data_IF_787163096043
#
_entry.id   IF_787163096043
#
_cell.length_a   1.000
_cell.length_b   1.000
_cell.length_c   1.000
_cell.angle_alpha   90.00
_cell.angle_beta   90.00
_cell.angle_gamma   90.00
#
_symmetry.space_group_name_H-M   'P 1'
#
loop_
_entity.id
_entity.type
_entity.pdbx_description
1 polymer ?
#
# COMPACT_ATOMS: atom_id res chain seq x y z
N UNK A 1 37.54 -19.62 -10.15
CA UNK A 1 35.95 -18.73 -10.60
C UNK A 1 36.11 -17.98 -9.41
N UNK A 2 36.79 -16.65 -10.23
CA UNK A 2 36.29 -15.57 -9.45
C UNK A 2 35.03 -14.91 -8.88
N UNK A 3 34.49 -15.11 -7.13
CA UNK A 3 33.62 -14.58 -6.51
C UNK A 3 33.57 -13.31 -7.36
N UNK A 4 32.31 -12.80 -7.79
CA UNK A 4 31.57 -11.69 -8.38
C UNK A 4 30.94 -11.22 -7.35
N UNK A 5 31.55 -9.64 -6.29
CA UNK A 5 31.76 -8.90 -5.07
C UNK A 5 29.96 -8.70 -6.10
N UNK A 6 29.28 -9.29 -4.53
CA UNK A 6 27.43 -8.74 -4.51
C UNK A 6 27.96 -7.43 -4.29
N UNK A 7 27.46 -6.14 -5.74
CA UNK A 7 27.69 -4.73 -5.41
C UNK A 7 26.48 -4.81 -4.09
N UNK A 8 27.19 -4.18 -2.64
CA UNK A 8 25.86 -3.70 -1.93
C UNK A 8 25.27 -3.09 -2.17
N UNK A 9 23.98 -2.70 -1.91
CA UNK A 9 23.00 -1.72 -2.04
C UNK A 9 23.33 -0.29 -1.76
N UNK A 10 23.48 0.53 -2.13
CA UNK A 10 24.36 2.17 -1.61
C UNK A 10 23.83 2.42 -0.26
N UNK A 11 24.44 2.61 0.37
CA UNK A 11 24.30 3.22 1.55
C UNK A 11 22.93 3.93 1.65
N UNK A 12 22.00 4.42 2.35
CA UNK A 12 20.89 5.04 2.58
C UNK A 12 21.14 6.52 2.66
N UNK A 13 22.31 7.01 2.88
CA UNK A 13 22.67 8.10 2.78
C UNK A 13 23.22 9.04 0.98
N UNK A 14 23.42 7.69 0.10
CA UNK A 14 23.73 7.94 -1.16
C UNK A 14 22.60 7.94 -2.27
N UNK A 15 21.33 7.87 -1.63
CA UNK A 15 19.93 7.54 -2.22
C UNK A 15 19.67 8.74 -1.77
N UNK A 16 19.11 9.87 -3.04
CA UNK A 16 18.33 11.17 -2.88
C UNK A 16 17.14 10.63 -2.22
N UNK A 17 16.77 11.36 -1.23
CA UNK A 17 15.42 11.55 0.01
C UNK A 17 14.09 11.49 -1.38
N UNK A 18 13.24 11.35 -0.36
CA UNK A 18 12.15 11.38 -1.20
C UNK A 18 11.33 12.87 -1.36
N UNK A 19 11.08 12.95 -2.78
CA UNK A 19 10.67 14.67 -3.09
C UNK A 19 9.05 14.41 -3.25
N UNK A 20 7.83 15.23 -3.56
CA UNK A 20 7.22 15.37 -3.99
C UNK A 20 6.48 14.19 -5.11
N UNK A 21 7.43 14.05 -6.16
CA UNK A 21 6.83 13.09 -7.15
C UNK A 21 6.81 11.70 -6.61
N UNK A 22 7.58 11.28 -5.33
CA UNK A 22 7.64 10.06 -5.08
C UNK A 22 5.92 9.62 -4.40
N UNK A 23 5.87 11.21 -3.36
CA UNK A 23 4.61 11.16 -2.93
C UNK A 23 3.68 11.44 -3.75
N UNK A 24 3.29 11.95 -4.59
CA UNK A 24 2.29 11.88 -5.93
C UNK A 24 2.05 10.51 -6.70
N UNK A 25 3.11 9.83 -6.87
CA UNK A 25 3.26 8.80 -7.16
C UNK A 25 2.55 7.45 -6.44
N UNK A 26 3.25 7.78 -5.29
CA UNK A 26 2.36 6.59 -3.84
C UNK A 26 0.65 6.55 -3.81
N UNK A 27 0.23 7.81 -3.89
CA UNK A 27 -0.87 8.58 -3.53
C UNK A 27 -1.66 7.79 -5.25
N UNK A 28 -1.06 7.66 -6.03
CA UNK A 28 -1.83 7.31 -7.21
C UNK A 28 -1.65 5.98 -7.29
N UNK A 29 -0.81 5.00 -6.93
CA UNK A 29 -0.90 3.89 -6.44
C UNK A 29 -2.04 3.34 -5.88
N UNK A 30 -2.17 4.14 -4.36
CA UNK A 30 -2.90 3.64 -3.43
C UNK A 30 -4.87 4.31 -3.13
N UNK A 31 -4.94 5.03 -4.22
CA UNK A 31 -6.02 6.14 -4.16
C UNK A 31 -6.53 5.62 -5.24
N UNK A 32 -8.07 5.12 -5.82
CA UNK A 32 -8.55 5.66 -7.16
C UNK A 32 -8.48 7.03 -7.83
N UNK A 33 -8.25 6.71 -8.98
CA UNK A 33 -8.01 8.31 -9.80
C UNK A 33 -9.74 8.19 -10.47
N UNK A 34 -9.58 9.61 -10.28
CA UNK A 34 -11.37 10.04 -10.52
C UNK A 34 -11.35 10.37 -12.12
N UNK A 35 -11.18 9.66 -13.08
CA UNK A 35 -11.31 10.00 -14.49
C UNK A 35 -12.44 10.68 -14.98
N UNK A 36 -12.15 11.64 -16.21
CA UNK A 36 -13.31 12.67 -16.18
C UNK A 36 -14.44 12.01 -17.03
N UNK A 37 -13.97 10.82 -17.44
CA UNK A 37 -15.24 9.84 -18.17
C UNK A 37 -15.75 9.34 -16.89
N UNK A 38 -17.48 8.92 -16.94
CA UNK A 38 -18.13 8.81 -15.72
C UNK A 38 -18.04 7.59 -14.94
N UNK A 39 -17.64 7.97 -13.95
CA UNK A 39 -18.44 6.58 -13.08
C UNK A 39 -17.68 5.66 -12.19
N UNK A 40 -16.18 5.35 -12.72
CA UNK A 40 -15.30 4.40 -12.87
C UNK A 40 -14.54 4.85 -11.81
N UNK A 41 -14.13 4.86 -10.40
CA UNK A 41 -13.13 4.55 -9.66
C UNK A 41 -12.24 3.18 -10.52
N UNK A 42 -10.83 3.71 -11.11
CA UNK A 42 -10.11 3.34 -12.00
C UNK A 42 -8.95 3.15 -11.55
N UNK A 43 -8.17 2.39 -11.24
CA UNK A 43 -6.65 2.35 -10.06
C UNK A 43 -5.95 2.70 -11.65
N UNK A 44 -4.74 3.63 -11.99
CA UNK A 44 -4.11 3.87 -13.01
C UNK A 44 -3.41 2.91 -12.73
N UNK A 45 -2.79 2.14 -14.50
CA UNK A 45 -1.55 1.41 -14.32
C UNK A 45 -0.15 1.99 -14.37
N UNK A 46 0.72 1.19 -13.79
CA UNK A 46 2.52 1.75 -13.77
C UNK A 46 2.77 2.87 -14.56
N UNK A 47 1.94 2.46 -16.26
CA UNK A 47 2.69 3.13 -17.16
C UNK A 47 1.72 4.31 -17.20
N UNK A 48 0.84 4.82 -17.22
CA UNK A 48 -0.25 5.55 -16.48
C UNK A 48 0.12 6.77 -15.26
N UNK A 49 0.76 6.19 -14.46
CA UNK A 49 0.76 6.65 -12.89
C UNK A 49 2.48 7.22 -13.58
N UNK A 50 3.44 6.54 -14.39
CA UNK A 50 4.73 7.33 -14.28
C UNK A 50 4.53 8.61 -15.53
N UNK A 51 3.67 8.36 -16.51
CA UNK A 51 3.37 9.29 -17.79
C UNK A 51 2.71 10.81 -16.57
N UNK A 52 2.22 10.74 -15.69
CA UNK A 52 1.21 11.55 -14.92
C UNK A 52 2.26 12.15 -13.91
N UNK A 53 3.14 11.53 -13.01
CA UNK A 53 4.09 11.84 -12.34
C UNK A 53 5.33 13.05 -13.32
N UNK A 54 5.45 12.24 -14.56
CA UNK A 54 6.50 13.06 -15.42
C UNK A 54 7.81 12.62 -15.38
N UNK A 55 7.85 10.82 -15.29
CA UNK A 55 8.77 9.97 -15.30
C UNK A 55 9.27 9.16 -16.14
N UNK A 56 10.14 8.06 -16.10
CA UNK A 56 10.13 6.81 -17.03
C UNK A 56 9.64 5.75 -16.09
N UNK A 57 9.01 4.96 -17.07
CA UNK A 57 8.52 3.41 -15.95
C UNK A 57 9.39 2.90 -15.30
N UNK A 58 10.88 3.07 -15.88
CA UNK A 58 11.80 1.94 -15.12
C UNK A 58 12.81 3.21 -13.99
N UNK A 59 12.26 4.09 -13.88
CA UNK A 59 12.19 5.10 -12.94
C UNK A 59 11.38 4.63 -11.15
N UNK A 60 10.25 4.94 -12.24
CA UNK A 60 8.92 4.11 -11.25
C UNK A 60 9.35 2.94 -10.63
N UNK A 61 9.60 1.81 -11.35
CA UNK A 61 10.18 0.67 -11.11
C UNK A 61 11.01 0.29 -9.68
N UNK A 62 12.60 1.45 -10.32
CA UNK A 62 13.15 1.46 -9.59
C UNK A 62 13.06 2.17 -8.30
N UNK A 63 12.15 3.18 -7.88
CA UNK A 63 11.45 3.89 -6.55
C UNK A 63 10.79 3.10 -6.06
N UNK A 64 9.94 1.96 -6.53
CA UNK A 64 9.35 0.18 -6.25
C UNK A 64 10.28 -0.12 -4.73
N UNK A 65 11.59 -0.51 -5.60
CA UNK A 65 12.34 -1.39 -4.88
C UNK A 65 12.91 -0.72 -3.81
N UNK A 66 13.19 0.70 -3.86
CA UNK A 66 13.70 1.20 -2.75
C UNK A 66 12.92 1.01 -1.32
N UNK A 67 13.68 0.94 -0.17
CA UNK A 67 13.17 0.47 1.30
C UNK A 67 12.28 1.60 1.57
N UNK A 68 12.60 3.03 1.66
CA UNK A 68 12.24 3.92 2.11
C UNK A 68 11.10 4.78 1.25
N UNK A 69 10.87 4.32 0.06
CA UNK A 69 9.64 4.52 -0.62
C UNK A 69 8.85 3.44 -0.33
N UNK A 70 8.89 2.30 -0.28
CA UNK A 70 8.00 1.23 0.22
C UNK A 70 7.65 1.23 2.36
N UNK A 71 8.79 2.01 2.64
CA UNK A 71 8.29 2.27 4.03
C UNK A 71 6.82 3.34 4.23
N UNK A 72 7.06 4.50 3.45
CA UNK A 72 6.43 6.03 3.28
C UNK A 72 4.65 5.37 2.76
N UNK A 73 4.96 4.57 1.51
CA UNK A 73 3.90 4.04 0.70
C UNK A 73 2.90 2.91 1.80
N UNK A 74 3.57 1.90 2.47
CA UNK A 74 2.81 1.15 2.92
C UNK A 74 2.12 2.32 4.87
N UNK A 75 2.77 3.33 5.15
CA UNK A 75 2.22 4.51 6.02
C UNK A 75 0.82 5.14 5.64
N UNK A 76 0.81 5.40 4.36
CA UNK A 76 0.06 5.99 3.79
C UNK A 76 -1.20 5.18 3.37
N UNK A 77 -0.76 3.81 3.24
CA UNK A 77 -1.82 2.64 2.57
C UNK A 77 -2.61 2.41 3.78
N UNK A 78 -1.88 2.70 5.07
CA UNK A 78 -2.62 2.23 6.15
C UNK A 78 -3.62 3.41 6.71
N UNK A 79 -3.05 4.64 6.69
CA UNK A 79 -3.83 5.40 6.90
C UNK A 79 -4.96 5.89 5.84
N UNK A 80 -4.63 5.48 4.80
CA UNK A 80 -5.95 5.67 3.77
C UNK A 80 -7.07 4.80 4.26
N UNK A 81 -6.64 3.11 4.38
CA UNK A 81 -7.54 2.26 4.54
C UNK A 81 -8.27 1.89 5.99
N UNK A 82 -7.20 2.67 7.00
CA UNK A 82 -8.21 4.03 8.13
C UNK A 82 -9.31 4.25 8.08
N UNK A 83 -9.44 5.14 7.18
CA UNK A 83 -10.23 6.26 6.87
C UNK A 83 -11.49 5.54 5.95
N UNK A 84 -10.96 5.06 4.91
CA UNK A 84 -11.88 4.53 3.56
C UNK A 84 -12.28 3.09 3.98
N UNK A 85 -11.95 2.02 4.33
CA UNK A 85 -12.48 0.72 4.80
C UNK A 85 -13.53 0.83 6.81
N UNK A 86 -15.34 1.04 6.38
CA UNK A 86 -15.10 1.11 7.41
C UNK A 86 -14.70 -0.03 8.22
N UNK A 87 -14.63 0.68 9.89
CA UNK A 87 -14.29 -0.08 10.57
C UNK A 87 -15.31 -1.77 10.62
N UNK A 88 -14.55 -2.54 10.35
CA UNK A 88 -14.92 -4.04 10.08
C UNK A 88 -15.94 -4.25 11.95
N UNK A 89 -17.26 -4.93 11.11
CA UNK A 89 -18.19 -5.33 12.32
C UNK A 89 -17.70 -5.80 13.18
N UNK A 90 -17.85 -5.48 14.60
CA UNK A 90 -17.22 -6.10 15.57
C UNK A 90 -17.03 -8.05 15.51
N UNK A 91 -16.54 -8.51 16.53
CA UNK A 91 -16.92 -10.29 16.42
C UNK A 91 -18.02 -10.31 16.64
N UNK A 92 -19.10 -9.63 17.44
CA UNK A 92 -20.14 -9.85 17.66
C UNK A 92 -21.25 -9.65 16.36
N UNK A 93 -20.67 -8.60 15.97
CA UNK A 93 -21.78 -8.18 14.51
C UNK A 93 -21.49 -9.55 13.49
N UNK A 94 -20.09 -10.20 13.69
CA UNK A 94 -19.82 -10.91 12.07
C UNK A 94 -20.36 -12.57 12.74
N UNK A 95 -20.18 -12.36 14.08
CA UNK A 95 -21.21 -13.44 14.67
C UNK A 95 -22.99 -13.95 14.62
N UNK A 96 -23.24 -12.46 14.63
CA UNK A 96 -25.13 -11.70 14.48
C UNK A 96 -24.91 -12.16 13.09
N UNK A 97 -23.82 -12.04 12.02
CA UNK A 97 -24.06 -11.88 10.55
C UNK A 97 -23.71 -13.70 10.34
N UNK A 98 -23.54 -14.63 10.75
CA UNK A 98 -23.46 -15.84 10.94
C UNK A 98 -21.81 -16.12 10.44
N UNK A 99 -21.22 -15.56 10.59
CA UNK A 99 -19.84 -15.94 10.80
C UNK A 99 -19.50 -17.28 12.32
N UNK A 100 -19.12 -18.34 11.89
CA UNK A 100 -19.07 -19.49 12.63
C UNK A 100 -17.85 -18.91 13.35
N UNK A 101 -16.50 -18.56 12.55
CA UNK A 101 -15.49 -18.64 12.95
C UNK A 101 -15.09 -17.29 14.51
N UNK A 102 -15.78 -16.42 13.68
CA UNK A 102 -16.44 -15.06 15.00
C UNK A 102 -16.89 -15.08 16.10
N UNK A 103 -18.18 -16.54 16.23
CA UNK A 103 -18.86 -16.75 16.97
C UNK A 103 -17.89 -17.18 18.08
N UNK A 104 -17.24 -18.86 17.32
CA UNK A 104 -16.52 -19.20 18.11
C UNK A 104 -15.06 -18.74 19.45
N UNK A 105 -14.80 -17.55 18.59
CA UNK A 105 -14.08 -16.81 19.00
C UNK A 105 -14.53 -15.65 19.94
N UNK A 106 -15.85 -15.42 20.22
CA UNK A 106 -16.86 -14.58 21.39
C UNK A 106 -16.78 -16.10 22.49
N UNK A 107 -17.43 -17.09 22.31
CA UNK A 107 -17.40 -18.08 23.24
C UNK A 107 -16.53 -18.73 23.92
N UNK A 108 -15.21 -18.83 23.40
CA UNK A 108 -13.75 -19.06 24.09
C UNK A 108 -13.66 -17.53 25.16
N UNK A 109 -14.08 -16.37 24.60
CA UNK A 109 -13.39 -15.63 25.53
C UNK A 109 -14.58 -15.24 26.80
N UNK A 110 -16.14 -15.62 26.79
CA UNK A 110 -16.84 -15.85 27.68
C UNK A 110 -16.48 -16.69 28.55
N UNK A 111 -15.54 -18.33 28.26
CA UNK A 111 -15.63 -19.16 29.16
C UNK A 111 -14.42 -18.75 29.81
N UNK A 112 -13.34 -17.87 29.34
CA UNK A 112 -12.41 -17.57 29.97
C UNK A 112 -12.48 -16.59 31.53
N UNK A 113 -13.43 -16.42 31.79
CA UNK A 113 -13.98 -15.50 32.92
C UNK A 113 -14.95 -16.38 33.85
#
# INVERSE_FOLDING_TARGET
>A
MTKRKKKGSKQPSQVPPLDKRHYIAMELMIKPYYDEKPGRNRRPSRTEIAELVGISRMQLYRWEQRKDFQYEKGKMLRSYLRKTVPKGRTHAEMALAGDAKALQQLLSAFKAI
#
